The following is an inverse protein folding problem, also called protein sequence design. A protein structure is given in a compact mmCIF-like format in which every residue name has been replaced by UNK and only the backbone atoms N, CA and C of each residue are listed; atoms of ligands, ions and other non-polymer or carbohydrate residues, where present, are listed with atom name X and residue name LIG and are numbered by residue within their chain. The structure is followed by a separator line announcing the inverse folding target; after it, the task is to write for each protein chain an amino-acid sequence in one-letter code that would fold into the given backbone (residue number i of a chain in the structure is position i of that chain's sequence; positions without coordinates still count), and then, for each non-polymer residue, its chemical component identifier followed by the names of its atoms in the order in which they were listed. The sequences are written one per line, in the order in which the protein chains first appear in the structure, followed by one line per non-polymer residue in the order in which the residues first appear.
data_IF_320948885508
#
_entry.id   IF_320948885508
#
_cell.length_a   1.000
_cell.length_b   1.000
_cell.length_c   1.000
_cell.angle_alpha   90.00
_cell.angle_beta   90.00
_cell.angle_gamma   90.00
#
_symmetry.space_group_name_H-M   'P 1'
#
loop_
_entity.id
_entity.type
_entity.pdbx_description
1 polymer ?
#
# COMPACT_ATOMS: atom_id res chain seq x y z
N UNK A 1 29.79 3.56 -1.43
CA UNK A 1 28.91 4.86 -1.81
C UNK A 1 27.69 4.30 -2.55
N UNK A 2 28.23 3.81 -3.61
CA UNK A 2 26.86 3.37 -4.76
C UNK A 2 25.80 2.58 -4.22
N UNK A 3 25.47 2.07 -3.43
CA UNK A 3 24.74 1.16 -2.36
C UNK A 3 23.62 2.56 -1.45
N UNK A 4 24.08 3.39 -1.62
CA UNK A 4 22.99 4.94 -1.18
C UNK A 4 22.40 5.28 -1.86
N UNK A 5 22.73 5.32 -3.16
CA UNK A 5 22.46 6.07 -4.25
C UNK A 5 20.81 5.71 -4.60
N UNK A 6 20.50 4.48 -4.51
CA UNK A 6 19.27 4.17 -4.83
C UNK A 6 18.15 4.70 -3.68
N UNK A 7 18.18 6.08 -3.41
CA UNK A 7 16.79 6.51 -3.19
C UNK A 7 15.83 6.02 -2.89
N UNK A 8 15.22 5.67 -1.98
CA UNK A 8 13.78 5.80 -1.70
C UNK A 8 13.40 7.14 -1.51
N UNK A 9 11.58 7.37 -2.13
CA UNK A 9 11.13 8.33 -2.40
C UNK A 9 11.84 9.24 -0.90
N UNK A 10 11.79 8.56 0.60
CA UNK A 10 12.33 9.28 1.32
C UNK A 10 13.61 9.85 1.96
N UNK A 11 14.88 9.27 1.13
CA UNK A 11 16.13 10.17 0.85
C UNK A 11 15.78 11.35 -0.20
N UNK A 12 14.90 11.49 -0.99
CA UNK A 12 14.83 12.40 -2.10
C UNK A 12 14.53 13.91 -1.51
N UNK A 13 12.92 13.45 -0.57
CA UNK A 13 12.71 13.80 0.39
C UNK A 13 13.52 14.98 1.36
N UNK A 14 14.00 13.84 2.14
CA UNK A 14 15.05 14.55 3.02
C UNK A 14 15.88 15.56 2.28
N UNK A 15 16.59 14.71 1.10
CA UNK A 15 17.52 15.84 0.56
C UNK A 15 17.29 17.19 0.05
N UNK A 16 16.15 17.02 -0.17
CA UNK A 16 15.37 18.27 -0.74
C UNK A 16 14.97 19.44 0.44
N UNK A 17 15.01 19.02 2.00
CA UNK A 17 14.28 19.33 3.00
C UNK A 17 16.11 20.29 3.48
N UNK A 18 16.84 19.31 3.07
CA UNK A 18 18.09 19.60 3.81
C UNK A 18 18.44 21.38 2.32
N UNK A 19 18.75 20.87 1.52
CA UNK A 19 18.94 21.97 0.41
C UNK A 19 17.91 23.09 0.84
N UNK A 20 16.77 22.97 0.48
CA UNK A 20 15.82 24.55 1.10
C UNK A 20 16.27 24.72 2.47
N UNK A 21 16.64 24.32 3.23
CA UNK A 21 17.17 25.14 4.83
C UNK A 21 18.29 25.47 4.89
N UNK A 22 19.20 24.66 4.01
CA UNK A 22 20.75 25.55 3.72
C UNK A 22 20.52 26.90 2.79
N UNK A 23 19.49 26.92 1.98
CA UNK A 23 18.98 28.09 0.68
C UNK A 23 17.77 28.76 1.62
N UNK A 24 17.78 28.75 3.05
CA UNK A 24 17.23 29.53 3.92
C UNK A 24 15.56 29.18 2.96
N UNK A 25 14.69 28.58 1.88
CA UNK A 25 13.66 28.66 1.72
C UNK A 25 13.36 27.57 2.20
N UNK A 26 11.42 27.91 2.80
CA UNK A 26 10.43 27.30 3.25
C UNK A 26 9.92 25.65 2.27
N UNK A 27 10.17 24.66 2.42
CA UNK A 27 9.75 23.59 1.17
C UNK A 27 8.40 23.00 2.72
N UNK A 28 7.05 23.13 1.28
CA UNK A 28 5.76 22.57 1.85
C UNK A 28 6.18 21.23 1.53
N UNK A 29 6.27 20.34 1.98
CA UNK A 29 5.95 18.45 1.61
C UNK A 29 3.86 18.06 1.20
N UNK A 30 3.30 18.49 0.12
CA UNK A 30 2.38 18.56 -0.32
C UNK A 30 1.76 16.60 -0.21
N UNK A 31 2.59 15.90 -0.04
CA UNK A 31 2.43 14.45 0.08
C UNK A 31 2.64 13.70 2.17
N UNK A 32 2.70 14.88 2.26
CA UNK A 32 2.45 14.97 3.87
C UNK A 32 1.09 15.08 3.90
N UNK A 33 0.48 15.42 3.47
CA UNK A 33 -0.90 16.06 3.94
C UNK A 33 -2.13 15.19 4.01
N UNK A 34 -2.96 14.83 5.19
CA UNK A 34 -3.91 13.96 5.15
C UNK A 34 -4.91 13.65 3.63
N UNK A 35 -5.32 14.72 3.70
CA UNK A 35 -6.79 14.47 2.46
C UNK A 35 -5.79 13.86 1.14
N UNK A 36 -4.72 14.28 1.24
CA UNK A 36 -3.93 13.55 0.07
C UNK A 36 -3.98 12.24 0.00
N UNK A 37 -3.16 11.74 0.51
CA UNK A 37 -3.11 10.56 0.74
C UNK A 37 -4.49 9.98 1.24
N UNK A 38 -5.74 10.17 1.67
CA UNK A 38 -6.85 9.95 1.70
C UNK A 38 -7.40 9.61 0.49
N UNK A 39 -7.35 10.82 -0.48
CA UNK A 39 -7.38 10.62 -2.00
C UNK A 39 -7.16 9.67 -2.73
N UNK A 40 -5.33 9.27 -2.48
CA UNK A 40 -4.40 8.45 -3.35
C UNK A 40 -4.72 7.24 -2.53
N UNK A 41 -5.64 6.90 -2.10
CA UNK A 41 -6.01 5.82 -1.51
C UNK A 41 -6.22 5.00 -2.56
N UNK A 42 -7.57 5.74 -2.85
CA UNK A 42 -8.92 5.33 -3.85
C UNK A 42 -8.04 4.76 -5.00
N UNK A 43 -7.53 5.53 -5.80
CA UNK A 43 -6.58 5.03 -7.21
C UNK A 43 -6.19 4.21 -7.05
N UNK A 44 -5.50 3.96 -6.02
CA UNK A 44 -4.18 3.31 -5.80
C UNK A 44 -4.89 1.41 -5.45
N UNK A 45 -6.15 2.03 -4.53
CA UNK A 45 -7.14 0.56 -4.41
C UNK A 45 -7.60 -0.20 -5.68
N UNK A 46 -8.13 0.85 -6.23
CA UNK A 46 -8.68 0.26 -7.85
C UNK A 46 -7.76 -0.12 -8.59
N UNK A 47 -6.53 0.58 -8.67
CA UNK A 47 -5.64 0.39 -9.56
C UNK A 47 -4.86 -1.28 -9.08
N UNK A 48 -4.88 -1.75 -7.72
CA UNK A 48 -4.55 -3.16 -6.92
C UNK A 48 -5.64 -3.93 -7.41
N UNK A 49 -7.06 -3.96 -7.61
CA UNK A 49 -8.25 -4.55 -7.79
C UNK A 49 -7.96 -4.66 -9.55
N UNK A 50 -7.64 -3.76 -10.50
CA UNK A 50 -7.17 -4.18 -12.21
C UNK A 50 -6.56 -5.34 -12.19
N UNK A 51 -4.82 -4.85 -11.24
CA UNK A 51 -3.85 -5.91 -11.13
C UNK A 51 -4.06 -7.24 -10.43
N UNK A 52 -5.12 -7.60 -9.93
CA UNK A 52 -5.63 -8.95 -9.07
C UNK A 52 -6.70 -9.57 -10.33
N UNK A 53 -7.25 -8.47 -11.35
CA UNK A 53 -8.52 -8.89 -11.75
C UNK A 53 -7.70 -9.47 -13.48
N UNK A 54 -6.51 -8.57 -13.46
CA UNK A 54 -5.71 -9.03 -14.86
C UNK A 54 -4.72 -10.61 -14.51
N UNK A 55 -4.17 -10.64 -13.24
CA UNK A 55 -3.32 -11.78 -13.04
C UNK A 55 -3.73 -12.96 -12.66
N UNK A 56 -5.20 -12.74 -11.88
CA UNK A 56 -6.10 -14.14 -11.71
C UNK A 56 -6.54 -14.82 -12.36
N UNK A 57 -6.34 -16.53 -12.05
CA UNK A 57 -6.68 -16.84 -13.23
C UNK A 57 -8.50 -17.39 -12.43
N UNK A 58 -8.91 -16.80 -11.46
CA UNK A 58 -10.16 -17.10 -10.62
C UNK A 58 -10.82 -15.59 -10.16
N UNK A 59 -11.63 -15.42 -10.07
CA UNK A 59 -12.66 -14.27 -9.78
C UNK A 59 -12.31 -14.17 -8.60
N UNK A 60 -12.44 -12.75 -8.22
CA UNK A 60 -12.16 -12.18 -6.87
C UNK A 60 -13.58 -12.69 -6.09
N UNK A 61 -14.63 -12.68 -6.21
CA UNK A 61 -15.87 -13.76 -5.52
C UNK A 61 -15.31 -15.09 -4.95
N UNK A 62 -15.68 -14.59 -3.66
CA UNK A 62 -15.11 -15.84 -2.64
C UNK A 62 -13.80 -16.20 -2.77
N UNK A 63 -12.98 -15.25 -3.02
CA UNK A 63 -11.45 -15.70 -3.06
C UNK A 63 -11.20 -14.68 -1.53
N UNK A 64 -10.05 -15.94 -0.70
CA UNK A 64 -9.72 -16.32 0.43
C UNK A 64 -8.28 -14.97 0.28
N UNK A 65 -8.58 -14.05 0.47
CA UNK A 65 -7.41 -12.65 0.16
C UNK A 65 -6.80 -12.21 1.70
N UNK A 66 -5.48 -12.32 1.99
CA UNK A 66 -4.66 -11.82 2.95
C UNK A 66 -4.42 -10.32 2.53
N UNK A 67 -4.44 -9.03 3.32
CA UNK A 67 -4.61 -7.82 3.33
C UNK A 67 -3.44 -7.45 4.06
N UNK A 68 -2.36 -7.26 4.25
CA UNK A 68 -1.23 -7.00 4.54
C UNK A 68 -0.91 -5.02 5.26
N UNK A 69 -1.57 -4.75 6.34
CA UNK A 69 -1.81 -3.35 6.62
C UNK A 69 -3.56 -2.70 6.79
N UNK A 70 -3.30 -2.00 7.29
CA UNK A 70 -4.91 -1.56 7.37
C UNK A 70 -4.91 -0.06 7.55
N UNK A 71 -3.52 0.85 6.92
CA UNK A 71 -4.04 2.35 6.89
C UNK A 71 -4.74 2.27 5.84
N UNK A 72 -4.62 4.15 4.89
CA UNK A 72 -5.39 4.54 4.26
C UNK A 72 -5.54 3.44 2.61
N UNK A 73 -4.65 3.07 2.16
CA UNK A 73 -4.76 2.01 1.30
C UNK A 73 -5.48 0.97 1.18
N UNK A 74 -4.85 -0.06 2.28
CA UNK A 74 -5.63 -0.71 3.34
C UNK A 74 -7.24 -0.83 3.03
N UNK A 75 -7.34 0.18 3.89
CA UNK A 75 -8.46 0.66 4.54
C UNK A 75 -9.32 0.45 2.87
N UNK A 76 -9.22 1.37 2.15
CA UNK A 76 -9.88 1.93 0.65
C UNK A 76 -9.75 0.87 0.10
N UNK A 77 -8.91 -0.36 -0.10
CA UNK A 77 -8.58 -1.60 -0.97
C UNK A 77 -10.07 -2.99 -0.51
N UNK A 78 -9.48 -3.14 1.06
CA UNK A 78 -10.22 -3.90 2.19
C UNK A 78 -11.97 -4.12 1.89
N UNK A 79 -12.26 -2.69 1.66
CA UNK A 79 -14.18 -2.66 1.85
C UNK A 79 -14.31 -3.05 0.28
N UNK A 80 -13.50 -2.12 -0.67
CA UNK A 80 -13.97 -2.99 -2.19
C UNK A 80 -13.68 -4.11 -2.72
N UNK A 81 -12.41 -5.01 -2.05
CA UNK A 81 -12.44 -6.76 -2.22
C UNK A 81 -13.57 -7.04 -1.70
N UNK A 82 -14.20 -6.36 -0.64
CA UNK A 82 -15.44 -7.52 0.23
C UNK A 82 -16.77 -6.71 -0.75
N UNK A 83 -16.75 -5.48 -0.53
CA UNK A 83 -18.04 -5.47 -1.66
C UNK A 83 -17.95 -5.99 -3.36
N UNK A 84 -16.63 -6.79 -3.47
CA UNK A 84 -16.67 -7.60 -5.26
C UNK A 84 -16.90 -9.19 -4.40
N UNK A 85 -17.07 -9.31 -3.08
CA UNK A 85 -17.20 -10.53 -2.44
C UNK A 85 -15.97 -11.47 -2.23
N UNK A 86 -14.95 -10.75 -1.93
CA UNK A 86 -13.95 -11.22 -1.69
C UNK A 86 -13.60 -11.48 0.07
N UNK A 87 -13.39 -13.02 0.58
CA UNK A 87 -13.27 -13.35 1.54
C UNK A 87 -11.62 -12.27 2.34
N UNK A 88 -11.94 -10.94 2.83
CA UNK A 88 -10.57 -10.63 3.36
C UNK A 88 -10.49 -10.45 4.18
N UNK A 89 -9.30 -11.05 5.06
CA UNK A 89 -8.51 -11.24 6.29
C UNK A 89 -7.54 -10.13 6.33
N UNK A 90 -7.37 -9.20 7.22
CA UNK A 90 -7.02 -7.62 7.39
C UNK A 90 -5.76 -8.17 8.25
N UNK A 91 -4.54 -8.26 8.38
CA UNK A 91 -3.00 -8.45 8.98
C UNK A 91 -2.48 -7.20 9.28
N UNK A 92 -2.92 -6.82 10.70
CA UNK A 92 -2.65 -5.37 11.52
C UNK A 92 -2.09 -5.77 12.61
N UNK A 93 -0.79 -4.76 13.43
CA UNK A 93 -0.07 -4.94 14.29
C UNK A 93 -1.04 -4.37 15.67
N UNK A 94 -1.36 -2.98 15.32
CA UNK A 94 -2.56 -2.28 15.65
C UNK A 94 -3.58 -2.88 16.34
N UNK A 95 -4.14 -2.91 17.92
CA UNK A 95 -5.87 -3.43 18.31
C UNK A 95 -6.51 -2.76 17.16
N UNK A 96 -5.85 -1.69 17.97
CA UNK A 96 -7.42 -0.45 17.23
C UNK A 96 -7.20 -0.70 14.86
N UNK A 97 -6.40 -1.15 14.50
CA UNK A 97 -7.06 -1.30 13.34
C UNK A 97 -7.44 -2.64 13.03
N UNK A 98 -7.58 -3.85 13.45
CA UNK A 98 -7.99 -4.90 13.78
C UNK A 98 -9.60 -4.76 14.12
N UNK A 99 -9.33 -3.91 15.15
CA UNK A 99 -10.92 -3.47 15.66
C UNK A 99 -11.72 -2.86 14.60
N UNK A 100 -11.35 -1.53 13.70
CA UNK A 100 -11.90 -1.09 12.22
C UNK A 100 -11.78 -2.26 11.22
N UNK A 101 -10.90 -2.89 11.21
CA UNK A 101 -11.39 -3.76 10.10
C UNK A 101 -12.90 -4.95 10.54
N UNK A 102 -12.59 -5.28 11.56
CA UNK A 102 -13.65 -6.19 11.86
C UNK A 102 -15.28 -5.38 12.06
N UNK A 103 -14.97 -3.77 12.25
CA UNK A 103 -16.18 -3.00 11.99
C UNK A 103 -16.69 -2.79 10.62
N UNK A 104 -15.83 -3.19 9.68
CA UNK A 104 -15.83 -3.26 8.03
C UNK A 104 -16.45 -4.65 8.09
N UNK A 105 -16.59 -5.45 9.05
CA UNK A 105 -17.22 -6.47 8.57
C UNK A 105 -16.34 -7.77 7.95
N UNK A 106 -14.70 -7.16 7.80
CA UNK A 106 -13.65 -7.83 7.37
C UNK A 106 -12.73 -8.63 8.72
N UNK A 107 -12.49 -10.00 7.86
CA UNK A 107 -11.66 -10.38 8.90
C UNK A 107 -10.74 -9.94 9.45
N UNK A 108 -9.85 -9.98 10.73
CA UNK A 108 -8.68 -9.17 11.55
C UNK A 108 -7.99 -10.52 11.84
N UNK A 109 -6.39 -10.10 12.01
CA UNK A 109 -5.38 -11.52 12.44
C UNK A 109 -4.25 -10.11 13.19
N UNK A 110 -3.51 -10.71 14.18
CA UNK A 110 -2.30 -10.32 14.77
C UNK A 110 -0.82 -10.39 13.84
N UNK A 111 -0.53 -9.31 13.33
CA UNK A 111 0.43 -9.50 11.88
C UNK A 111 1.67 -10.25 12.90
N UNK A 112 1.76 -10.28 14.03
CA UNK A 112 2.89 -11.29 14.65
C UNK A 112 2.40 -13.12 14.44
N UNK A 113 0.80 -13.06 13.89
CA UNK A 113 0.09 -14.77 13.96
C UNK A 113 0.19 -14.81 12.21
N UNK A 114 0.99 -13.91 11.16
CA UNK A 114 0.99 -13.60 10.18
C UNK A 114 1.47 -14.87 8.87
N UNK A 115 2.55 -15.84 9.96
CA UNK A 115 2.88 -16.96 9.30
C UNK A 115 1.88 -17.93 9.39
N UNK A 116 0.95 -17.76 10.31
CA UNK A 116 0.50 -19.18 10.78
C UNK A 116 -1.20 -19.15 10.27
N UNK A 117 -1.63 -17.70 9.75
CA UNK A 117 -2.44 -17.72 8.99
C UNK A 117 -2.13 -17.97 7.34
N UNK A 118 -1.04 -17.99 6.94
CA UNK A 118 -1.06 -17.77 5.94
C UNK A 118 -1.38 -18.68 5.00
N UNK A 119 -1.52 -20.28 5.21
CA UNK A 119 -1.58 -21.51 4.61
C UNK A 119 -3.07 -21.19 3.57
N UNK A 120 -4.30 -20.70 3.77
CA UNK A 120 -5.36 -20.29 3.85
C UNK A 120 -5.71 -19.65 2.33
N UNK A 121 -4.47 -18.83 1.97
CA UNK A 121 -4.24 -17.30 1.24
C UNK A 121 -3.48 -18.08 -0.26
N UNK A 122 -4.12 -17.81 -1.20
CA UNK A 122 -3.29 -17.94 -2.80
C UNK A 122 -2.97 -16.55 -3.54
N UNK A 123 -3.37 -15.39 -2.38
CA UNK A 123 -3.70 -14.20 -2.97
C UNK A 123 -3.15 -13.27 -1.52
N UNK A 124 -1.93 -12.66 -1.38
CA UNK A 124 -1.52 -11.65 -0.81
C UNK A 124 -1.40 -9.90 -1.36
N UNK A 125 -1.78 -8.98 -0.41
CA UNK A 125 -1.34 -8.00 -0.62
C UNK A 125 -0.78 -6.56 0.43
N UNK A 126 0.39 -6.90 0.10
CA UNK A 126 1.03 -5.48 1.23
C UNK A 126 0.83 -4.39 1.19
N UNK A 127 0.86 -3.39 1.95
CA UNK A 127 0.38 -1.78 2.29
C UNK A 127 1.56 -1.21 2.99
N UNK A 128 2.80 -2.80 3.46
CA UNK A 128 3.26 -2.44 5.04
C UNK A 128 5.02 -1.72 4.18
N UNK A 129 5.28 -0.68 4.44
CA UNK A 129 6.44 0.12 3.96
C UNK A 129 7.46 -1.00 4.89
N UNK A 130 7.63 -2.29 5.88
CA UNK A 130 8.28 -3.11 6.29
C UNK A 130 8.26 -4.13 6.21
N UNK A 131 9.57 -5.05 6.36
CA UNK A 131 9.44 -6.46 5.63
C UNK A 131 8.99 -7.06 7.09
N UNK A 132 7.67 -7.74 6.32
CA UNK A 132 6.24 -8.28 6.67
C UNK A 132 6.43 -9.57 6.19
N UNK A 133 6.42 -10.01 4.92
CA UNK A 133 6.12 -11.04 3.92
C UNK A 133 7.53 -11.62 3.90
N UNK A 134 8.18 -12.25 4.83
CA UNK A 134 9.59 -12.99 5.50
C UNK A 134 9.51 -13.87 4.47
N UNK A 135 10.70 -14.50 4.50
CA UNK A 135 10.81 -15.81 4.18
C UNK A 135 9.92 -17.08 4.17
N UNK A 136 10.01 -17.08 5.99
CA UNK A 136 8.76 -17.66 6.62
C UNK A 136 7.85 -17.78 6.03
N UNK A 137 6.55 -16.12 5.88
CA UNK A 137 5.71 -16.36 5.77
C UNK A 137 5.40 -16.49 4.48
N UNK A 138 6.43 -16.49 3.44
CA UNK A 138 6.33 -16.27 2.08
C UNK A 138 5.86 -18.24 1.99
N UNK A 139 7.04 -19.04 2.35
CA UNK A 139 6.84 -20.62 2.48
C UNK A 139 5.74 -21.36 2.74
N UNK A 140 5.01 -20.43 4.12
CA UNK A 140 3.74 -20.75 4.37
C UNK A 140 2.31 -20.27 3.40
N UNK A 141 2.43 -19.86 2.46
CA UNK A 141 2.05 -19.52 1.79
C UNK A 141 1.21 -20.49 0.78
N UNK A 142 0.31 -20.86 0.14
CA UNK A 142 -0.65 -21.81 -0.85
C UNK A 142 0.83 -21.70 -1.97
N UNK A 143 1.44 -22.54 -2.66
CA UNK A 143 2.75 -22.87 -3.83
C UNK A 143 2.07 -21.72 -4.80
N UNK A 144 2.62 -21.05 -5.63
CA UNK A 144 2.25 -20.19 -6.53
C UNK A 144 1.50 -18.64 -6.64
N UNK A 145 1.10 -18.71 -5.22
CA UNK A 145 0.27 -17.69 -4.99
C UNK A 145 1.03 -16.03 -5.56
N UNK A 146 -0.04 -15.36 -5.81
CA UNK A 146 0.46 -14.12 -6.31
C UNK A 146 0.05 -12.92 -5.02
N UNK A 147 1.15 -12.12 -5.12
CA UNK A 147 1.46 -11.57 -4.17
C UNK A 147 1.54 -9.96 -4.55
N UNK A 148 0.75 -9.16 -4.53
CA UNK A 148 0.79 -7.45 -5.13
C UNK A 148 1.78 -6.81 -4.03
N UNK A 149 2.47 -6.11 -3.91
CA UNK A 149 3.11 -5.16 -3.00
C UNK A 149 3.29 -3.72 -3.11
N UNK A 150 2.41 -3.11 -2.48
CA UNK A 150 1.37 -1.52 -2.88
C UNK A 150 2.97 -0.38 -2.15
N UNK A 151 3.30 -1.13 -1.42
CA UNK A 151 4.56 -0.54 -0.35
C UNK A 151 5.46 0.62 -1.31
N UNK A 152 6.02 1.54 -0.58
CA UNK A 152 6.98 2.32 -1.60
C UNK A 152 8.32 1.34 -1.33
N UNK A 153 9.25 1.56 -2.27
CA UNK A 153 10.48 0.72 -2.27
C UNK A 153 11.04 1.19 -0.30
N UNK A 154 12.06 0.20 -0.17
CA UNK A 154 11.83 -1.32 -1.01
C UNK A 154 10.87 -2.32 -1.08
N UNK A 155 9.80 -1.98 -0.30
CA UNK A 155 8.62 -2.78 -0.08
C UNK A 155 9.04 -3.31 1.23
N UNK A 156 7.69 -4.09 1.34
CA UNK A 156 7.62 -5.09 2.32
C UNK A 156 7.62 -6.75 2.04
N UNK A 157 7.97 -6.83 0.76
CA UNK A 157 7.71 -8.32 0.50
C UNK A 157 9.83 -8.55 0.53
N UNK A 158 9.86 -9.84 1.21
CA UNK A 158 11.40 -10.64 0.17
C UNK A 158 11.07 -11.51 -1.26
N UNK A 159 11.29 -10.32 -2.26
CA UNK A 159 11.32 -10.81 -3.72
C UNK A 159 12.56 -11.83 -3.82
N UNK A 160 12.92 -11.42 -3.09
CA UNK A 160 14.25 -13.27 -3.55
C UNK A 160 13.60 -14.39 -3.44
N UNK A 161 12.92 -14.33 -1.90
CA UNK A 161 12.73 -15.63 -1.24
C UNK A 161 11.28 -16.29 -1.92
N UNK A 162 10.25 -14.98 -2.61
CA UNK A 162 9.45 -14.89 -3.42
C UNK A 162 9.47 -16.04 -4.42
N UNK A 163 10.55 -15.23 -5.04
CA UNK A 163 10.84 -15.80 -6.20
C UNK A 163 11.30 -17.51 -6.30
N UNK A 164 12.30 -17.62 -5.34
CA UNK A 164 12.73 -19.13 -4.71
C UNK A 164 12.01 -20.46 -4.52
N UNK A 165 10.38 -19.26 -3.66
CA UNK A 165 9.11 -20.40 -3.44
C UNK A 165 8.64 -20.58 -5.03
N UNK A 166 8.36 -19.75 -5.87
CA UNK A 166 7.81 -20.16 -6.66
C UNK A 166 6.51 -19.33 -6.86
N UNK A 167 6.41 -17.71 -6.54
CA UNK A 167 5.69 -17.14 -6.16
C UNK A 167 5.81 -16.29 -7.24
N UNK A 168 4.33 -15.48 -7.35
CA UNK A 168 4.29 -14.65 -8.16
C UNK A 168 4.15 -13.47 -7.69
N UNK A 169 5.22 -12.14 -7.84
CA UNK A 169 5.58 -10.73 -7.47
C UNK A 169 4.68 -9.61 -8.05
N UNK A 170 4.55 -8.72 -7.56
CA UNK A 170 4.28 -7.38 -8.82
C UNK A 170 4.56 -6.30 -7.99
N UNK A 171 5.42 -5.54 -7.61
CA UNK A 171 5.25 -4.47 -6.90
C UNK A 171 4.76 -3.14 -7.59
N UNK A 172 3.66 -3.18 -7.60
CA UNK A 172 2.94 -2.50 -7.75
C UNK A 172 2.89 -0.49 -7.45
N UNK A 173 3.82 0.21 -7.95
CA UNK A 173 4.59 1.15 -7.41
C UNK A 173 3.41 2.43 -8.23
N UNK A 174 3.55 3.45 -7.61
CA UNK A 174 3.16 4.75 -8.27
C UNK A 174 1.51 4.50 -9.06
N UNK A 175 0.44 3.85 -8.47
CA UNK A 175 -0.83 2.89 -9.30
C UNK A 175 -1.91 4.51 -9.53
N UNK A 176 -1.72 5.68 -8.53
CA UNK A 176 -2.60 6.47 -8.99
C UNK A 176 -2.15 7.07 -9.87
N UNK A 177 -1.10 7.16 -10.38
CA UNK A 177 -0.86 7.97 -11.98
C UNK A 177 -0.77 6.82 -12.89
N UNK A 178 -0.99 5.88 -12.76
CA UNK A 178 -1.01 4.65 -13.55
C UNK A 178 -2.46 4.41 -14.33
N UNK A 179 -3.11 4.58 -13.08
CA UNK A 179 -4.60 3.87 -13.57
C UNK A 179 -5.72 4.96 -13.49
N UNK A 180 -5.75 6.20 -13.02
CA UNK A 180 -6.40 7.15 -12.80
C UNK A 180 -5.44 8.61 -12.91
N UNK A 181 -5.03 9.14 -13.69
CA UNK A 181 -4.11 10.36 -14.02
C UNK A 181 -4.92 11.19 -13.48
N UNK A 182 -5.69 11.89 -13.98
CA UNK A 182 -6.99 12.86 -14.11
C UNK A 182 -7.33 12.97 -12.72
N UNK A 183 -7.66 12.09 -12.12
CA UNK A 183 -7.94 11.95 -10.44
C UNK A 183 -6.64 12.44 -9.58
N UNK A 184 -6.11 11.74 -9.98
CA UNK A 184 -4.61 11.80 -8.91
C UNK A 184 -4.15 12.89 -9.05
N UNK A 185 -4.26 13.55 -10.44
CA UNK A 185 -3.51 15.38 -11.09
C UNK A 185 -4.89 16.52 -10.27
N UNK A 186 -6.08 16.05 -10.01
CA UNK A 186 -7.55 16.45 -9.46
C UNK A 186 -6.61 17.17 -8.08
N UNK A 187 -6.66 16.06 -7.06
CA UNK A 187 -6.58 15.52 -6.03
C UNK A 187 -4.93 16.30 -5.56
N UNK A 188 -4.41 16.29 -6.38
CA UNK A 188 -3.18 17.14 -6.52
C UNK A 188 -3.27 18.68 -6.57
N UNK A 189 -3.80 18.97 -7.51
CA UNK A 189 -3.74 20.29 -7.69
C UNK A 189 -4.74 21.20 -6.42
N UNK A 190 -5.65 20.52 -6.16
CA UNK A 190 -6.57 20.92 -5.15
C UNK A 190 -5.50 21.22 -3.95
N UNK A 191 -4.92 20.05 -3.37
CA UNK A 191 -4.38 20.09 -1.78
C UNK A 191 -3.15 21.44 -1.97
N UNK A 192 -2.56 21.44 -3.42
CA UNK A 192 -1.27 22.34 -3.62
C UNK A 192 -2.37 24.07 -3.60
N UNK A 193 -3.06 24.11 -3.93
CA UNK A 193 -3.90 25.20 -3.81
C UNK A 193 -4.59 26.08 -2.70
N UNK A 194 -5.19 24.45 -1.91
CA UNK A 194 -5.17 25.00 -0.51
C UNK A 194 -4.11 24.76 0.60
N UNK A 195 -2.75 24.65 -0.07
CA UNK A 195 -1.74 25.13 0.96
C UNK A 195 -1.56 26.02 0.31
N UNK A 196 -1.60 26.73 -0.53
CA UNK A 196 -1.49 28.23 -0.98
C UNK A 196 -2.76 29.50 -0.27
N UNK A 197 -3.63 29.04 -0.33
CA UNK A 197 -4.62 29.52 0.15
C UNK A 197 -4.56 29.72 1.52
N UNK A 198 -4.23 28.74 2.18
CA UNK A 198 -3.73 28.79 3.78
C UNK A 198 -2.57 29.93 3.94
N UNK A 199 -1.70 30.03 3.14
CA UNK A 199 -0.54 30.74 3.62
C UNK A 199 -0.68 32.10 3.21
N UNK A 200 -1.63 33.09 2.32
CA UNK A 200 -2.02 33.97 1.74
C UNK A 200 -3.25 34.36 2.79
N UNK A 201 -3.32 33.79 3.93
CA UNK A 201 -4.52 34.04 4.75
C UNK A 201 -5.78 34.55 4.56
N UNK A 202 -6.05 33.60 3.13
CA UNK A 202 -7.63 33.27 3.04
C UNK A 202 -8.54 32.53 3.26
N UNK A 203 -9.30 32.49 4.05
CA UNK A 203 -10.34 31.26 4.79
C UNK A 203 -10.66 30.36 3.54
#
# INVERSE_FOLDING_TARGET
IHERLVGSEMCIRDRARQIAAEAGVELVDYFAREELILCNAIPTAEGCIGILMAERTRTLWNSAILLAGFGPVGQALGVRLAALGAQVTVAARRPAQRALAESFSLRAVDLVRLEQAAPVFDTVVNTIPAPVLTEAVLAALRPGSLIVDLASKPGGTDFAAARRLGHRTIHALSLPAACAPETAGEALARTVCEILAEREGTP
#
